data_IF_670538861604
#
_entry.id   IF_670538861604
#
_cell.length_a   1.000
_cell.length_b   1.000
_cell.length_c   1.000
_cell.angle_alpha   90.00
_cell.angle_beta   90.00
_cell.angle_gamma   90.00
#
_symmetry.space_group_name_H-M   'P 1'
#
loop_
_entity.id
_entity.type
_entity.pdbx_description
1 polymer ?
#
# COMPACT_ATOMS: atom_id res chain seq x y z
N UNK A 1 8.12 -5.53 -6.69
CA UNK A 1 8.13 -7.37 -6.57
C UNK A 1 8.89 -8.38 -7.43
N UNK A 2 8.96 -7.57 -8.71
CA UNK A 2 9.85 -8.70 -9.54
C UNK A 2 11.45 -8.58 -8.61
N UNK A 3 12.11 -8.66 -8.04
CA UNK A 3 13.04 -8.23 -7.06
C UNK A 3 13.85 -9.48 -6.05
N UNK A 4 12.43 -9.29 -5.45
CA UNK A 4 12.12 -10.14 -4.22
C UNK A 4 11.22 -11.80 -4.44
N UNK A 5 10.24 -11.82 -5.49
CA UNK A 5 9.45 -12.27 -5.43
C UNK A 5 8.22 -12.39 -5.24
N UNK A 6 8.31 -11.43 -4.44
CA UNK A 6 7.21 -11.29 -3.58
C UNK A 6 6.32 -10.23 -3.81
N UNK A 7 4.86 -10.12 -3.06
CA UNK A 7 4.07 -8.78 -3.62
C UNK A 7 4.59 -7.81 -2.22
N UNK A 8 4.44 -6.82 -2.74
CA UNK A 8 4.47 -5.57 -1.78
C UNK A 8 3.53 -4.45 -2.07
N UNK A 9 3.04 -4.01 -0.65
CA UNK A 9 1.84 -3.40 -0.71
C UNK A 9 2.68 -1.67 -0.37
N UNK A 10 2.30 -0.57 -0.95
CA UNK A 10 2.49 0.57 -0.32
C UNK A 10 1.20 1.54 0.16
N UNK A 11 1.59 1.86 1.23
CA UNK A 11 0.65 2.92 1.83
C UNK A 11 0.75 3.97 1.92
N UNK A 12 -0.16 5.41 1.48
CA UNK A 12 0.34 6.39 2.05
C UNK A 12 -0.63 7.18 3.45
N UNK A 13 0.23 7.46 4.51
CA UNK A 13 -0.50 8.28 5.45
C UNK A 13 -0.43 9.52 5.50
N UNK A 14 -1.79 10.03 5.06
CA UNK A 14 -2.03 11.37 5.38
C UNK A 14 -2.01 12.16 6.70
N UNK A 15 -0.93 12.79 6.81
CA UNK A 15 -0.11 13.17 8.26
C UNK A 15 0.09 14.81 7.69
N UNK A 16 -0.56 15.62 7.85
CA UNK A 16 0.10 17.13 8.11
C UNK A 16 1.18 16.92 8.96
N UNK A 17 1.63 16.71 10.47
CA UNK A 17 2.70 16.73 10.85
C UNK A 17 4.01 15.56 10.46
N UNK A 18 3.24 14.83 9.75
CA UNK A 18 4.75 14.03 8.70
C UNK A 18 5.13 14.41 7.82
N UNK A 19 4.08 15.35 7.20
CA UNK A 19 4.30 15.90 5.65
C UNK A 19 5.07 17.10 6.04
N UNK A 20 4.54 18.07 7.20
CA UNK A 20 6.08 18.98 7.25
C UNK A 20 7.51 18.73 7.88
N UNK A 21 7.52 17.25 8.87
CA UNK A 21 8.81 16.68 9.01
C UNK A 21 9.62 16.29 7.82
N UNK A 22 8.77 15.91 6.86
CA UNK A 22 9.63 14.75 5.47
C UNK A 22 9.81 15.96 4.50
N UNK A 23 9.67 17.38 4.39
CA UNK A 23 9.63 18.73 3.99
C UNK A 23 10.99 19.34 4.68
N UNK A 24 11.17 19.47 6.18
CA UNK A 24 11.56 20.19 6.73
C UNK A 24 13.61 20.01 6.57
N UNK A 25 14.13 21.07 7.08
CA UNK A 25 15.81 21.29 6.87
C UNK A 25 16.12 19.65 7.30
N UNK A 26 15.85 19.88 8.52
CA UNK A 26 16.23 19.06 9.25
C UNK A 26 15.86 17.62 9.32
N UNK A 27 14.99 16.80 8.47
CA UNK A 27 14.74 15.34 8.31
C UNK A 27 16.06 14.63 7.73
N UNK A 28 16.93 15.01 7.10
CA UNK A 28 17.94 14.26 6.76
C UNK A 28 18.82 13.98 7.99
N UNK A 29 18.91 14.97 8.91
CA UNK A 29 19.91 14.82 9.87
C UNK A 29 19.09 14.00 11.06
N UNK A 30 17.83 14.28 11.38
CA UNK A 30 16.59 13.84 12.53
C UNK A 30 16.41 12.84 12.03
N UNK A 31 16.15 12.04 11.01
CA UNK A 31 15.24 10.66 10.25
C UNK A 31 16.62 9.56 10.53
N UNK A 32 17.93 10.00 10.41
CA UNK A 32 19.29 9.32 9.69
C UNK A 32 19.66 8.56 10.94
N UNK A 33 19.06 8.71 12.20
CA UNK A 33 19.82 8.30 13.62
C UNK A 33 19.71 7.21 14.19
N UNK A 34 18.18 6.51 13.41
CA UNK A 34 17.88 5.47 14.28
C UNK A 34 16.64 5.05 14.72
N UNK A 35 16.05 4.10 15.58
CA UNK A 35 14.56 4.36 15.98
C UNK A 35 14.59 4.83 16.96
N UNK A 36 12.91 4.74 17.83
CA UNK A 36 12.94 5.31 18.78
C UNK A 36 12.82 4.47 20.14
N UNK A 37 12.22 3.21 19.95
CA UNK A 37 12.60 2.08 20.75
C UNK A 37 13.35 1.05 20.11
N UNK A 38 14.07 0.15 20.51
CA UNK A 38 15.14 -0.82 19.65
C UNK A 38 14.64 -1.69 19.29
N UNK A 39 13.20 -2.00 19.29
CA UNK A 39 12.19 -3.52 18.43
C UNK A 39 11.43 -2.99 17.69
N UNK A 40 11.44 -1.51 17.71
CA UNK A 40 10.64 -1.01 16.25
C UNK A 40 11.63 -1.13 15.04
N UNK A 41 12.56 -1.94 15.41
CA UNK A 41 13.43 -1.89 13.93
C UNK A 41 12.86 -3.08 13.61
N UNK A 42 12.40 -4.56 13.47
CA UNK A 42 12.08 -5.17 12.99
C UNK A 42 10.56 -4.75 12.08
N UNK A 43 9.84 -3.57 12.35
CA UNK A 43 8.98 -2.91 11.77
C UNK A 43 9.06 -2.01 10.77
N UNK A 44 9.91 -0.87 11.12
CA UNK A 44 10.58 0.29 10.36
C UNK A 44 12.02 -0.36 9.56
N UNK A 45 12.66 -0.99 9.87
CA UNK A 45 14.04 -0.58 9.41
C UNK A 45 15.20 -0.09 10.87
N UNK A 46 16.08 -0.34 10.21
CA UNK A 46 16.89 0.88 11.34
C UNK A 46 16.55 2.41 10.91
N UNK A 47 17.12 2.94 9.78
CA UNK A 47 16.71 4.39 8.95
C UNK A 47 14.94 3.88 7.89
N UNK A 48 14.99 5.27 7.63
CA UNK A 48 13.98 5.54 6.50
C UNK A 48 14.68 5.72 5.32
N UNK A 49 13.70 5.60 4.15
CA UNK A 49 14.49 5.47 2.98
C UNK A 49 13.92 7.27 2.69
N UNK A 50 14.76 8.39 2.10
CA UNK A 50 14.63 9.73 2.21
C UNK A 50 13.91 9.94 0.59
N UNK A 51 13.35 10.68 0.00
CA UNK A 51 13.23 11.28 -0.97
C UNK A 51 12.40 12.77 -1.20
N UNK A 52 13.50 13.25 -2.25
CA UNK A 52 13.34 14.58 -2.55
C UNK A 52 13.00 14.54 -3.83
N UNK A 53 12.01 14.71 -4.41
CA UNK A 53 12.00 14.72 -5.66
C UNK A 53 11.84 15.61 -6.39
N UNK A 54 12.48 15.72 -7.71
CA UNK A 54 12.60 17.06 -8.04
C UNK A 54 12.31 17.08 -9.28
N UNK A 55 11.99 15.77 -10.11
CA UNK A 55 11.16 15.67 -11.51
C UNK A 55 9.55 15.18 -11.01
N UNK A 56 8.67 16.27 -10.28
CA UNK A 56 7.10 15.41 -10.33
C UNK A 56 6.74 15.53 -11.83
N UNK A 57 6.64 16.22 -12.44
CA UNK A 57 5.58 16.12 -13.54
C UNK A 57 6.60 15.07 -14.86
N UNK A 58 7.73 14.81 -14.98
CA UNK A 58 8.19 14.10 -15.66
C UNK A 58 8.33 12.57 -15.14
N UNK A 59 7.77 11.59 -15.69
CA UNK A 59 7.45 10.50 -15.02
C UNK A 59 8.62 9.33 -15.01
N UNK A 60 9.33 9.30 -16.02
CA UNK A 60 10.75 8.71 -16.43
C UNK A 60 11.78 8.91 -15.62
N UNK A 61 11.69 10.50 -15.08
CA UNK A 61 13.38 11.08 -14.83
C UNK A 61 12.64 10.81 -12.88
N UNK A 62 11.79 10.79 -12.49
CA UNK A 62 10.95 10.35 -11.11
C UNK A 62 11.60 9.17 -10.85
N UNK A 63 11.30 8.34 -11.56
CA UNK A 63 11.52 6.93 -11.72
C UNK A 63 13.00 6.24 -11.77
N UNK A 64 13.99 7.21 -12.29
CA UNK A 64 15.10 6.92 -12.23
C UNK A 64 15.44 7.77 -10.83
N UNK A 65 15.27 8.73 -10.19
CA UNK A 65 15.25 9.36 -9.55
C UNK A 65 15.05 8.10 -8.15
N UNK A 66 13.71 7.52 -8.08
CA UNK A 66 13.51 6.66 -7.00
C UNK A 66 13.65 5.18 -7.18
N UNK A 67 14.31 4.71 -8.27
CA UNK A 67 14.96 3.50 -8.39
C UNK A 67 16.39 3.81 -7.93
N UNK A 68 17.09 4.74 -8.46
CA UNK A 68 18.56 5.28 -7.60
C UNK A 68 18.87 5.65 -5.81
N UNK A 69 17.84 6.06 -5.47
CA UNK A 69 17.56 5.87 -3.63
C UNK A 69 16.98 5.01 -3.53
N UNK A 70 16.46 3.86 -3.82
CA UNK A 70 16.26 2.88 -3.77
C UNK A 70 17.46 2.15 -3.68
N UNK A 71 18.15 2.21 -4.80
CA UNK A 71 19.44 1.18 -4.59
C UNK A 71 20.66 1.42 -3.41
N UNK A 72 20.54 2.83 -3.56
CA UNK A 72 21.61 3.64 -2.36
C UNK A 72 21.26 3.19 -0.68
N UNK A 73 19.92 2.83 -0.86
CA UNK A 73 19.60 2.39 0.65
C UNK A 73 19.82 0.65 0.89
N UNK A 74 19.13 0.30 -0.21
CA UNK A 74 19.74 -1.37 -0.32
C UNK A 74 21.10 -1.68 -0.07
N UNK A 75 21.88 -1.30 -0.65
CA UNK A 75 23.78 -1.10 -0.14
C UNK A 75 23.92 -0.53 0.75
N UNK A 76 23.42 0.43 1.33
CA UNK A 76 23.15 1.01 2.87
C UNK A 76 23.14 -0.13 3.67
N UNK A 77 21.79 -0.98 3.42
CA UNK A 77 21.30 -1.78 4.13
C UNK A 77 22.20 -3.62 4.12
N UNK A 78 22.99 -3.63 3.23
CA UNK A 78 24.06 -4.72 2.64
C UNK A 78 25.23 -4.46 3.62
N UNK A 79 25.43 -3.43 3.67
CA UNK A 79 26.91 -3.01 4.43
C UNK A 79 26.64 -2.91 5.88
N UNK A 80 25.44 -2.64 6.44
CA UNK A 80 25.03 -2.34 7.70
C UNK A 80 25.27 -3.79 8.46
N UNK A 81 24.12 -5.01 7.32
CA UNK A 81 24.39 -6.51 7.91
C UNK A 81 25.74 -7.11 7.52
N UNK A 82 26.90 -6.92 6.56
CA UNK A 82 27.79 -7.31 6.63
C UNK A 82 29.02 -6.56 7.35
N UNK A 83 28.66 -5.38 8.20
CA UNK A 83 29.58 -4.95 8.80
C UNK A 83 29.51 -5.53 10.48
N UNK A 84 27.82 -5.72 10.83
CA UNK A 84 27.78 -6.33 12.05
C UNK A 84 27.96 -8.06 11.78
N UNK A 85 27.47 -8.68 11.27
CA UNK A 85 27.73 -10.32 10.96
C UNK A 85 29.02 -10.39 11.54
N UNK A 86 30.11 -10.01 10.83
CA UNK A 86 31.32 -9.77 10.79
C UNK A 86 31.78 -9.19 12.12
N UNK A 87 31.33 -8.25 12.59
CA UNK A 87 32.01 -7.39 13.98
C UNK A 87 31.60 -8.38 15.42
N UNK A 88 30.42 -9.14 15.30
CA UNK A 88 29.79 -9.98 16.04
C UNK A 88 29.87 -11.69 15.93
N UNK A 89 30.99 -11.51 15.13
CA UNK A 89 31.16 -13.02 14.97
C UNK A 89 30.00 -14.37 14.52
N UNK A 90 28.79 -13.55 13.93
CA UNK A 90 27.69 -14.39 13.74
C UNK A 90 27.28 -14.98 12.16
N UNK A 91 26.64 -16.34 12.44
CA UNK A 91 26.24 -16.91 10.89
C UNK A 91 24.63 -15.85 11.08
N UNK A 92 24.31 -15.06 10.34
CA UNK A 92 22.72 -14.72 9.94
C UNK A 92 22.76 -14.55 8.50
N UNK A 93 21.35 -14.94 8.08
CA UNK A 93 20.83 -14.74 6.32
C UNK A 93 20.27 -13.19 6.63
N UNK A 94 20.66 -12.33 5.61
CA UNK A 94 20.20 -11.52 5.71
C UNK A 94 19.08 -11.57 5.20
N UNK A 95 18.00 -10.28 5.76
CA UNK A 95 16.47 -10.06 5.62
C UNK A 95 16.86 -8.96 4.54
N UNK A 96 15.32 -9.05 3.68
CA UNK A 96 15.06 -8.57 2.64
C UNK A 96 15.37 -6.84 2.81
N UNK A 97 16.28 -6.21 2.08
CA UNK A 97 16.71 -4.85 1.91
C UNK A 97 16.01 -3.61 1.87
N UNK A 98 14.62 -4.05 1.61
CA UNK A 98 13.47 -2.94 0.96
C UNK A 98 13.35 -2.15 2.22
N UNK A 99 13.28 -0.69 2.47
CA UNK A 99 12.85 0.21 3.59
C UNK A 99 11.06 -0.19 3.48
N UNK A 100 11.10 0.09 5.02
CA UNK A 100 9.66 -0.11 5.52
C UNK A 100 9.11 1.00 5.57
N UNK A 101 9.60 2.13 5.48
CA UNK A 101 9.25 3.63 5.78
C UNK A 101 10.18 4.51 4.85
N UNK A 102 9.59 5.47 4.23
CA UNK A 102 9.81 6.01 2.80
C UNK A 102 9.15 7.60 3.17
N UNK A 103 9.96 8.76 3.58
CA UNK A 103 9.88 10.18 3.99
C UNK A 103 9.82 11.24 2.26
N UNK A 104 8.75 11.57 2.19
CA UNK A 104 8.83 12.12 0.81
C UNK A 104 8.26 13.29 0.85
N UNK A 105 9.62 14.12 0.98
CA UNK A 105 9.24 15.90 0.48
C UNK A 105 8.03 16.19 -0.12
N UNK A 106 7.16 17.13 0.71
CA UNK A 106 5.89 17.50 0.14
C UNK A 106 4.68 16.62 -0.10
N UNK A 107 4.95 15.24 0.43
CA UNK A 107 4.18 14.44 0.40
C UNK A 107 3.93 13.64 2.15
N UNK A 108 5.34 13.25 2.75
CA UNK A 108 4.35 12.97 3.91
C UNK A 108 5.27 11.49 3.94
N UNK A 109 4.72 10.53 5.07
CA UNK A 109 5.07 9.15 4.96
C UNK A 109 4.36 8.24 4.50
N UNK A 110 5.02 7.31 3.78
CA UNK A 110 4.55 6.33 2.76
C UNK A 110 5.14 5.18 3.67
N UNK A 111 4.45 3.72 3.33
CA UNK A 111 4.93 2.55 4.02
C UNK A 111 5.25 1.66 3.38
N UNK A 112 5.98 0.62 3.03
CA UNK A 112 5.85 -0.68 2.75
C UNK A 112 5.57 -1.97 3.54
N UNK A 113 4.71 -2.61 2.60
CA UNK A 113 4.60 -3.81 3.72
C UNK A 113 4.02 -4.94 2.86
N UNK A 114 3.92 -6.41 3.22
CA UNK A 114 3.73 -7.45 3.17
C UNK A 114 1.62 -7.52 3.06
N UNK A 115 1.47 -7.04 3.68
CA UNK A 115 -0.51 -6.78 4.24
C UNK A 115 -0.47 -5.19 4.00
N UNK A 116 -1.76 -4.35 4.31
CA UNK A 116 -2.13 -3.31 4.58
C UNK A 116 -1.93 -3.52 6.39
N UNK A 117 -2.07 -4.65 6.92
CA UNK A 117 -2.03 -4.60 8.69
C UNK A 117 -0.27 -3.77 8.75
N UNK A 118 0.36 -4.94 8.09
CA UNK A 118 1.97 -3.92 7.87
C UNK A 118 1.99 -3.31 8.00
N UNK A 119 2.17 -2.70 6.64
CA UNK A 119 1.72 -1.38 6.40
C UNK A 119 1.90 -0.21 7.44
N UNK A 120 0.12 -0.61 8.05
CA UNK A 120 -0.64 0.51 9.25
C UNK A 120 0.30 0.48 10.36
N UNK A 121 0.76 -0.67 10.91
CA UNK A 121 1.30 -0.66 11.99
C UNK A 121 2.84 0.23 11.70
N UNK A 122 3.52 -0.26 10.55
CA UNK A 122 4.87 1.01 10.37
C UNK A 122 4.45 2.11 10.33
N UNK A 123 3.38 2.66 10.18
CA UNK A 123 2.99 4.02 9.52
C UNK A 123 2.63 4.61 10.83
N UNK A 124 2.21 3.58 12.12
CA UNK A 124 1.50 4.36 13.13
C UNK A 124 2.80 4.24 14.33
N UNK A 125 3.90 3.23 14.03
CA UNK A 125 5.05 3.39 14.59
C UNK A 125 6.03 4.62 14.10
N UNK A 126 6.12 4.71 13.00
CA UNK A 126 6.90 5.92 12.59
C UNK A 126 6.53 7.71 12.52
N UNK A 127 5.05 7.61 12.76
CA UNK A 127 4.58 8.95 12.98
C UNK A 127 4.48 9.01 14.20
N UNK A 128 4.76 7.93 15.69
CA UNK A 128 4.73 8.26 16.89
C UNK A 128 6.54 8.81 16.61
N UNK A 129 7.68 7.72 16.22
CA UNK A 129 9.29 8.03 16.20
C UNK A 129 9.69 9.77 15.77
N UNK A 130 8.56 10.22 14.80
CA UNK A 130 8.54 11.75 14.28
C UNK A 130 8.18 12.36 15.51
N UNK A 131 7.14 12.25 15.97
CA UNK A 131 6.92 12.96 17.39
C UNK A 131 7.84 13.06 18.56
N UNK A 132 8.46 11.80 18.82
CA UNK A 132 10.14 11.61 19.44
C UNK A 132 10.70 12.50 19.24
N UNK A 133 11.21 12.31 17.86
CA UNK A 133 12.52 12.84 17.32
C UNK A 133 12.05 14.56 17.23
N UNK A 134 11.11 15.13 16.83
CA UNK A 134 10.99 16.56 17.02
C UNK A 134 11.06 17.16 18.84
N UNK A 135 10.32 16.50 19.67
CA UNK A 135 10.20 16.60 21.13
C UNK A 135 11.91 16.38 21.84
N UNK A 136 12.31 15.39 21.42
CA UNK A 136 13.72 15.30 21.82
C UNK A 136 14.45 16.36 21.45
N UNK A 137 14.78 16.82 20.39
CA UNK A 137 15.53 17.81 19.78
C UNK A 137 14.96 19.62 19.99
N UNK A 138 13.55 19.47 20.93
CA UNK A 138 12.92 20.56 20.89
C UNK A 138 13.69 21.18 23.03
N UNK A 139 14.63 19.51 23.74
CA UNK A 139 15.16 20.07 24.59
C UNK A 139 16.05 19.32 24.82
N UNK A 140 17.19 19.09 24.04
CA UNK A 140 18.25 18.22 24.01
C UNK A 140 18.17 18.05 22.46
N UNK A 141 18.82 15.82 22.64
CA UNK A 141 19.07 15.84 21.59
C UNK A 141 18.67 14.11 21.36
N UNK A 142 18.35 13.57 20.26
CA UNK A 142 17.76 12.35 20.16
C UNK A 142 19.06 11.58 20.20
N UNK A 143 18.66 10.68 21.03
CA UNK A 143 20.10 9.12 20.79
C UNK A 143 19.37 8.10 21.09
N UNK A 144 19.49 7.37 19.80
CA UNK A 144 19.20 5.86 19.51
C UNK A 144 19.91 5.03 19.95
N UNK A 145 19.88 3.56 20.26
CA UNK A 145 21.50 2.79 20.22
C UNK A 145 21.76 2.94 18.91
N UNK A 146 22.81 2.32 18.82
CA UNK A 146 23.85 2.15 18.07
C UNK A 146 23.68 1.19 17.26
N UNK A 147 23.86 1.11 15.90
CA UNK A 147 23.89 0.53 14.72
C UNK A 147 24.06 -1.26 15.44
N UNK A 148 25.13 -2.03 16.24
CA UNK A 148 25.34 -3.16 16.54
C UNK A 148 24.62 -3.16 17.66
N UNK A 149 23.49 -2.95 18.49
CA UNK A 149 22.63 -3.20 19.37
C UNK A 149 21.12 -3.85 18.52
N UNK A 150 21.27 -2.29 17.41
CA UNK A 150 20.42 -2.61 16.70
C UNK A 150 20.05 -3.97 15.74
N UNK A 151 21.21 -4.36 15.19
CA UNK A 151 21.45 -5.44 15.17
C UNK A 151 21.29 -6.39 15.31
N UNK A 152 21.53 -6.52 16.63
CA UNK A 152 21.26 -8.18 17.88
C UNK A 152 19.84 -7.83 17.79
N UNK A 153 18.95 -6.70 18.17
CA UNK A 153 17.34 -6.65 17.83
C UNK A 153 16.82 -7.16 16.77
N UNK A 154 16.99 -6.55 15.29
CA UNK A 154 16.73 -7.08 14.22
C UNK A 154 16.79 -8.33 14.09
N UNK A 155 17.75 -8.70 14.40
CA UNK A 155 18.32 -10.53 13.84
C UNK A 155 18.16 -11.33 15.11
N UNK A 156 17.47 -10.73 16.14
CA UNK A 156 17.18 -11.59 17.33
C UNK A 156 16.01 -12.74 16.84
N UNK A 157 16.14 -14.31 17.22
CA UNK A 157 15.26 -14.92 16.51
C UNK A 157 13.57 -14.61 17.24
N UNK A 158 13.34 -14.45 18.62
CA UNK A 158 12.06 -14.25 18.95
C UNK A 158 11.48 -13.18 18.46
N UNK A 159 12.27 -11.86 18.14
CA UNK A 159 11.70 -10.73 17.90
C UNK A 159 11.18 -11.09 16.09
N UNK A 160 12.04 -11.91 15.35
CA UNK A 160 11.65 -12.35 13.95
C UNK A 160 10.07 -13.02 14.20
N UNK A 161 10.28 -13.78 15.13
CA UNK A 161 8.93 -14.84 15.54
C UNK A 161 7.72 -14.48 15.23
N UNK A 162 7.92 -12.73 16.14
CA UNK A 162 6.41 -11.91 15.67
C UNK A 162 6.30 -11.46 14.91
N UNK A 163 7.16 -11.34 13.64
CA UNK A 163 6.44 -11.10 12.60
C UNK A 163 5.78 -12.01 11.52
N UNK A 164 5.60 -14.12 12.25
CA UNK A 164 5.07 -14.81 11.94
C UNK A 164 5.58 -15.49 10.86
N UNK A 165 5.63 -16.86 10.84
CA UNK A 165 5.84 -18.22 9.86
C UNK A 165 5.23 -18.02 8.75
N UNK A 166 3.51 -18.18 8.45
CA UNK A 166 2.52 -18.27 7.72
C UNK A 166 2.61 -18.53 6.15
N UNK A 167 2.89 -19.73 5.31
CA UNK A 167 2.72 -19.55 3.93
C UNK A 167 1.87 -18.39 3.26
N UNK A 168 2.51 -17.31 3.28
CA UNK A 168 1.89 -16.32 2.14
C UNK A 168 0.39 -17.01 0.76
N UNK A 169 -0.82 -16.44 1.52
CA UNK A 169 -2.12 -17.03 1.08
C UNK A 169 -2.15 -16.99 -0.56
N UNK A 170 -2.54 -17.14 -1.14
CA UNK A 170 -2.43 -17.56 -3.30
C UNK A 170 -2.66 -16.06 -3.80
N UNK A 171 -3.61 -15.16 -2.90
CA UNK A 171 -3.57 -13.53 -3.60
C UNK A 171 -3.05 -12.85 -2.11
N UNK A 172 -2.56 -12.90 -1.60
CA UNK A 172 -1.78 -12.16 -0.64
C UNK A 172 -0.83 -11.02 -1.15
N UNK A 173 -1.27 -9.75 -0.90
CA UNK A 173 -0.15 -8.65 -1.58
C UNK A 173 -0.75 -8.41 -2.87
N UNK A 174 -1.74 -9.37 -3.26
CA UNK A 174 -2.65 -8.13 -4.48
C UNK A 174 -3.96 -7.79 -3.95
N UNK A 175 -4.12 -6.56 -4.93
CA UNK A 175 -4.91 -5.52 -4.80
C UNK A 175 -5.76 -5.75 -5.98
N UNK A 176 -7.36 -5.92 -5.21
CA UNK A 176 -8.36 -6.72 -6.49
C UNK A 176 -9.76 -5.74 -6.20
N UNK A 177 -9.96 -4.74 -7.58
CA UNK A 177 -10.47 -3.93 -7.62
C UNK A 177 -12.33 -4.79 -7.96
N UNK A 178 -13.28 -4.66 -7.56
CA UNK A 178 -14.51 -5.83 -7.61
C UNK A 178 -15.81 -4.10 -7.98
N UNK A 179 -16.23 -4.66 -9.67
CA UNK A 179 -17.53 -3.41 -9.36
C UNK A 179 -18.71 -4.60 -9.19
N UNK A 180 -20.19 -4.01 -8.73
CA UNK A 180 -21.26 -4.79 -8.82
C UNK A 180 -21.03 -5.12 -6.67
N UNK A 181 -20.24 -4.93 -6.27
CA UNK A 181 -19.84 -5.86 -5.13
C UNK A 181 -20.27 -6.00 -3.78
N UNK A 182 -21.53 -5.16 -3.76
CA UNK A 182 -22.69 -5.09 -2.78
C UNK A 182 -23.38 -6.58 -2.05
N UNK A 183 -23.55 -7.24 -3.50
CA UNK A 183 -24.43 -8.59 -3.61
C UNK A 183 -23.56 -9.48 -4.76
N UNK A 184 -24.67 -11.07 -4.85
CA UNK A 184 -24.34 -11.66 -5.69
C UNK A 184 -23.23 -12.41 -5.86
N UNK A 185 -22.54 -12.19 -7.33
CA UNK A 185 -21.32 -12.56 -8.22
C UNK A 185 -20.38 -11.96 -6.98
N UNK A 186 -20.45 -10.32 -7.36
CA UNK A 186 -19.29 -9.97 -7.25
C UNK A 186 -19.15 -9.96 -5.22
N UNK A 187 -20.13 -9.96 -4.59
CA UNK A 187 -19.27 -10.04 -3.17
C UNK A 187 -19.32 -11.27 -3.05
N UNK A 188 -19.86 -12.79 -3.45
CA UNK A 188 -19.04 -14.14 -3.69
C UNK A 188 -17.22 -13.71 -3.91
N UNK A 189 -17.18 -13.07 -4.71
CA UNK A 189 -15.77 -12.94 -5.56
C UNK A 189 -15.17 -12.67 -4.49
N UNK A 190 -15.51 -11.23 -4.27
CA UNK A 190 -15.29 -10.67 -2.51
C UNK A 190 -14.74 -11.44 -1.72
N UNK A 191 -15.48 -12.25 -1.23
CA UNK A 191 -15.22 -13.13 0.22
C UNK A 191 -14.23 -14.18 -0.47
N UNK A 192 -14.11 -14.85 -1.85
CA UNK A 192 -12.87 -15.73 -2.21
C UNK A 192 -11.88 -15.17 -1.86
N UNK A 193 -11.83 -13.64 -2.35
CA UNK A 193 -10.78 -13.10 -2.85
C UNK A 193 -10.23 -12.82 -1.39
N UNK A 194 -10.43 -12.02 -0.42
CA UNK A 194 -10.44 -11.97 1.45
C UNK A 194 -9.55 -13.44 2.30
N UNK A 195 -10.25 -14.52 1.58
CA UNK A 195 -10.25 -15.91 2.09
C UNK A 195 -8.83 -16.15 1.65
N UNK A 196 -8.05 -16.28 0.63
CA UNK A 196 -6.97 -16.12 -0.27
C UNK A 196 -6.30 -14.29 0.28
N UNK A 197 -6.39 -14.09 0.87
CA UNK A 197 -5.42 -12.69 1.57
C UNK A 197 -5.27 -11.76 1.03
N UNK A 198 -6.21 -11.49 -0.56
CA UNK A 198 -6.09 -10.41 -0.98
C UNK A 198 -6.63 -8.76 -0.78
N UNK A 199 -6.22 -7.51 -0.86
CA UNK A 199 -6.49 -6.70 -0.19
C UNK A 199 -7.79 -6.04 -1.24
N UNK A 200 -8.94 -5.72 -1.06
CA UNK A 200 -9.88 -5.61 -1.39
C UNK A 200 -10.47 -4.01 -1.44
N UNK A 201 -10.97 -3.76 -3.03
CA UNK A 201 -11.13 -2.15 -3.44
C UNK A 201 -12.74 -2.72 -4.04
N UNK A 202 -14.02 -2.22 -2.88
CA UNK A 202 -14.94 -2.77 -3.50
C UNK A 202 -15.95 -1.32 -3.71
N UNK A 203 -16.51 -1.77 -4.99
CA UNK A 203 -17.64 -0.53 -5.57
C UNK A 203 -18.87 -1.16 -6.00
N UNK A 204 -19.91 -0.12 -5.37
CA UNK A 204 -20.98 -0.48 -5.74
C UNK A 204 -21.66 0.68 -5.73
N UNK A 205 -23.39 0.75 -6.59
CA UNK A 205 -24.15 2.11 -6.44
C UNK A 205 -25.30 2.09 -5.12
N UNK A 206 -25.27 0.85 -4.52
CA UNK A 206 -25.98 0.61 -3.36
C UNK A 206 -25.01 0.61 -2.27
N UNK A 207 -25.01 2.04 -1.49
CA UNK A 207 -24.28 2.51 -0.47
C UNK A 207 -24.76 1.75 0.84
N UNK A 208 -26.13 1.62 1.11
CA UNK A 208 -26.38 1.57 2.40
C UNK A 208 -26.18 -0.65 2.06
N UNK A 209 -25.93 -1.40 1.30
CA UNK A 209 -25.83 -2.16 0.91
C UNK A 209 -24.27 -2.96 1.05
N UNK A 210 -23.32 -1.74 0.10
CA UNK A 210 -22.29 -2.19 0.49
C UNK A 210 -21.32 -1.85 1.35
N UNK A 211 -22.13 -1.11 2.30
CA UNK A 211 -21.51 -0.41 3.61
C UNK A 211 -21.96 -1.61 4.90
N UNK A 212 -22.62 -2.37 4.93
CA UNK A 212 -22.96 -3.10 5.50
C UNK A 212 -22.19 -4.35 5.16
N UNK A 213 -22.18 -5.04 3.70
CA UNK A 213 -21.31 -5.78 3.65
C UNK A 213 -19.36 -6.00 3.75
N UNK A 214 -18.93 -4.99 3.53
CA UNK A 214 -18.10 -4.31 3.79
C UNK A 214 -17.64 -4.81 5.55
N UNK A 215 -18.30 -4.07 6.65
CA UNK A 215 -18.07 -4.53 8.26
C UNK A 215 -18.46 -5.65 8.24
N UNK A 216 -19.05 -6.47 7.63
CA UNK A 216 -19.32 -7.84 7.63
C UNK A 216 -17.61 -8.68 7.06
N UNK A 217 -17.32 -8.05 6.36
CA UNK A 217 -16.20 -8.73 5.66
C UNK A 217 -15.03 -8.42 6.23
N UNK A 218 -14.66 -6.95 6.64
CA UNK A 218 -13.71 -6.66 7.52
C UNK A 218 -13.65 -7.51 9.67
N UNK A 219 -14.55 -8.06 9.26
CA UNK A 219 -15.10 -8.83 10.96
C UNK A 219 -14.37 -10.17 10.39
N UNK A 220 -14.29 -10.56 9.38
CA UNK A 220 -14.51 -11.83 8.86
C UNK A 220 -13.19 -11.81 8.77
N UNK A 221 -12.23 -10.80 8.12
CA UNK A 221 -10.76 -11.41 7.47
C UNK A 221 -9.85 -10.14 7.80
N UNK A 222 -8.71 -10.99 7.79
CA UNK A 222 -7.61 -9.61 8.18
C UNK A 222 -6.78 -9.09 6.62
N UNK A 223 -7.54 -8.93 5.99
CA UNK A 223 -7.38 -7.91 4.98
C UNK A 223 -7.80 -6.76 4.61
N UNK A 224 -6.80 -5.95 4.28
CA UNK A 224 -7.47 -4.74 4.26
C UNK A 224 -8.39 -4.24 2.79
N UNK A 225 -9.45 -3.82 3.41
CA UNK A 225 -10.96 -3.97 2.34
C UNK A 225 -11.01 -2.36 2.89
N UNK A 226 -11.19 -1.62 1.44
CA UNK A 226 -11.67 -0.48 1.02
C UNK A 226 -12.72 -0.35 0.43
N UNK A 227 -13.64 0.75 0.37
CA UNK A 227 -14.59 0.39 -0.49
C UNK A 227 -14.87 2.36 -1.18
N UNK A 228 -15.63 2.75 -2.24
CA UNK A 228 -16.57 3.70 -2.99
C UNK A 228 -17.92 3.46 -3.50
N UNK A 229 -18.52 4.57 -3.22
CA UNK A 229 -19.82 4.30 -3.62
C UNK A 229 -20.10 4.95 -5.60
N UNK A 230 -20.18 4.41 -6.45
CA UNK A 230 -19.66 4.44 -7.65
C UNK A 230 -21.03 4.36 -8.64
N UNK A 231 -21.64 5.10 -9.42
CA UNK A 231 -22.25 4.70 -10.70
C UNK A 231 -21.27 4.32 -11.69
N UNK A 232 -21.07 3.48 -12.00
CA UNK A 232 -20.05 2.77 -13.10
C UNK A 232 -20.28 3.52 -14.74
N UNK A 233 -21.33 4.09 -14.78
CA UNK A 233 -21.77 4.33 -16.15
C UNK A 233 -20.99 6.06 -16.34
N UNK A 234 -20.98 6.70 -14.92
CA UNK A 234 -20.33 8.06 -14.62
C UNK A 234 -18.77 7.94 -14.38
N UNK A 235 -18.10 8.19 -15.61
CA UNK A 235 -16.97 7.91 -16.25
C UNK A 235 -15.93 9.10 -15.08
N UNK A 236 -16.71 10.20 -14.84
CA UNK A 236 -15.89 10.71 -13.73
C UNK A 236 -15.93 10.03 -12.27
N UNK A 237 -16.79 9.48 -11.46
CA UNK A 237 -16.82 9.05 -10.60
C UNK A 237 -15.82 7.58 -10.52
N UNK A 238 -15.74 6.80 -11.76
CA UNK A 238 -14.83 5.85 -12.06
C UNK A 238 -13.63 5.93 -11.89
N UNK A 239 -13.07 7.38 -12.57
CA UNK A 239 -11.92 8.40 -12.55
C UNK A 239 -11.80 8.22 -10.87
N UNK A 240 -12.24 8.86 -10.22
CA UNK A 240 -12.15 9.42 -9.01
C UNK A 240 -12.07 8.13 -8.17
N UNK A 241 -12.48 7.01 -8.18
CA UNK A 241 -12.66 5.88 -7.52
C UNK A 241 -11.42 5.05 -7.88
N UNK A 242 -10.72 5.44 -8.86
CA UNK A 242 -9.33 4.83 -9.42
C UNK A 242 -8.35 5.69 -8.53
N UNK A 243 -8.39 7.11 -8.01
CA UNK A 243 -7.26 7.46 -7.72
C UNK A 243 -7.16 7.68 -6.32
N UNK A 244 -8.76 7.31 -5.77
CA UNK A 244 -9.11 6.67 -4.15
C UNK A 244 -8.15 5.55 -3.88
N UNK A 245 -8.23 4.23 -4.98
CA UNK A 245 -7.65 2.98 -5.07
C UNK A 245 -6.36 3.12 -4.70
N UNK A 246 -5.93 4.09 -5.23
CA UNK A 246 -4.05 4.40 -5.69
C UNK A 246 -3.58 5.18 -4.32
N UNK A 247 -4.44 6.13 -3.79
CA UNK A 247 -4.02 6.26 -2.47
C UNK A 247 -4.12 5.49 -1.00
N UNK A 248 -4.88 4.53 -1.35
CA UNK A 248 -5.14 3.75 -0.12
C UNK A 248 -4.52 2.73 -0.27
N UNK A 249 -4.25 2.07 -1.30
CA UNK A 249 -3.42 0.90 -2.23
C UNK A 249 -2.18 1.00 -2.56
N UNK A 250 -1.89 1.83 -3.11
CA UNK A 250 -0.56 2.10 -4.15
C UNK A 250 -0.87 1.83 -5.58
N UNK A 251 -2.36 1.15 -5.94
CA UNK A 251 -1.94 0.18 -7.16
C UNK A 251 -2.89 -0.83 -7.02
N UNK A 252 -2.97 -1.41 -8.49
CA UNK A 252 -3.89 -2.17 -8.70
C UNK A 252 -3.53 -3.61 -9.30
N UNK A 253 -3.78 -5.23 -8.78
CA UNK A 253 -3.19 -6.25 -9.65
C UNK A 253 -4.58 -6.68 -10.43
N UNK A 254 -5.53 -6.42 -10.26
CA UNK A 254 -6.88 -7.39 -10.68
C UNK A 254 -7.82 -5.93 -10.73
N UNK A 255 -8.71 -6.22 -11.57
CA UNK A 255 -9.89 -6.11 -12.46
C UNK A 255 -10.88 -7.00 -12.25
N UNK A 256 -11.82 -7.18 -11.39
CA UNK A 256 -13.53 -7.68 -11.65
C UNK A 256 -14.37 -6.83 -12.05
N UNK A 257 -14.53 -6.23 -13.46
CA UNK A 257 -15.47 -5.14 -13.86
C UNK A 257 -16.83 -6.88 -13.85
N UNK A 258 -17.74 -6.66 -13.16
CA UNK A 258 -18.53 -7.16 -13.01
C UNK A 258 -20.28 -6.15 -12.50
N UNK A 259 -20.65 -5.50 -12.73
CA UNK A 259 -21.60 -4.47 -12.17
C UNK A 259 -22.32 -5.20 -13.54
N UNK A 260 -23.46 -4.54 -13.29
CA UNK A 260 -24.49 -5.27 -14.85
C UNK A 260 -25.81 -5.87 -13.94
N UNK A 261 -26.95 -5.60 -14.88
CA UNK A 261 -27.53 -6.10 -14.94
C UNK A 261 -29.01 -6.71 -16.48
N UNK A 262 -29.47 -6.91 -15.94
CA UNK A 262 -30.62 -7.84 -16.90
C UNK A 262 -31.71 -7.11 -17.24
N UNK A 263 -32.29 -6.32 -18.35
CA UNK A 263 -33.14 -5.72 -18.26
C UNK A 263 -34.29 -6.73 -18.96
N UNK A 264 -35.69 -6.95 -18.91
CA UNK A 264 -36.70 -8.19 -19.37
C UNK A 264 -37.30 -7.65 -20.40
N UNK A 265 -37.74 -7.95 -21.49
CA UNK A 265 -38.94 -7.83 -22.75
C UNK A 265 -38.31 -8.42 -24.13
N UNK A 266 -39.72 -7.80 -24.16
CA UNK A 266 -39.79 -8.94 -26.07
C UNK A 266 -39.26 -7.68 -26.96
N UNK A 267 -38.70 -8.60 -28.03
CA UNK A 267 -38.27 -7.74 -29.40
C UNK A 267 -39.56 -6.58 -29.73
N UNK A 268 -39.32 -5.15 -29.53
CA UNK A 268 -40.67 -4.64 -30.07
C UNK A 268 -41.19 -3.64 -29.21
N UNK A 269 -41.19 -4.48 -27.64
CA UNK A 269 -41.61 -4.09 -26.81
C UNK A 269 -40.37 -2.97 -25.47
N UNK A 270 -38.83 -3.58 -25.98
CA UNK A 270 -38.21 -2.46 -24.91
C UNK A 270 -38.01 -1.51 -26.14
N UNK A 271 -38.15 0.00 -25.23
CA UNK A 271 -37.83 0.98 -25.53
C UNK A 271 -36.21 1.76 -26.08
N UNK A 272 -35.58 2.35 -27.02
CA UNK A 272 -34.66 2.61 -27.30
C UNK A 272 -34.12 3.13 -25.81
N UNK A 273 -34.36 4.11 -25.17
CA UNK A 273 -33.80 4.51 -23.90
C UNK A 273 -33.12 3.59 -23.16
N UNK A 274 -34.63 2.79 -22.48
CA UNK A 274 -34.00 1.77 -21.85
C UNK A 274 -32.53 0.35 -22.26
N UNK A 275 -32.96 -0.17 -23.44
CA UNK A 275 -31.81 -0.12 -24.12
C UNK A 275 -30.61 0.57 -24.29
N UNK A 276 -30.26 2.08 -24.23
CA UNK A 276 -29.08 2.24 -24.46
C UNK A 276 -29.48 2.13 -22.85
N UNK A 277 -29.46 2.78 -21.84
CA UNK A 277 -28.94 2.51 -20.59
C UNK A 277 -28.45 0.88 -20.59
N UNK A 278 -29.06 -0.07 -21.34
CA UNK A 278 -28.44 -1.12 -20.73
C UNK A 278 -27.14 -1.37 -21.58
N UNK A 279 -26.92 -0.84 -22.62
CA UNK A 279 -25.74 -0.56 -23.41
C UNK A 279 -24.66 -0.05 -22.53
N UNK A 280 -24.93 1.32 -21.76
CA UNK A 280 -24.56 1.94 -21.09
C UNK A 280 -23.36 1.35 -19.74
N UNK A 281 -24.21 0.22 -18.80
CA UNK A 281 -23.95 -0.31 -17.87
C UNK A 281 -23.27 -1.49 -18.19
N UNK A 282 -23.42 -2.99 -19.50
CA UNK A 282 -23.64 -3.75 -19.51
C UNK A 282 -22.01 -3.99 -20.69
N UNK A 283 -21.86 -2.75 -21.23
CA UNK A 283 -20.78 -2.43 -22.31
C UNK A 283 -19.45 -1.36 -22.38
N UNK A 284 -20.56 0.03 -22.12
CA UNK A 284 -19.74 1.20 -22.27
C UNK A 284 -18.95 1.12 -20.42
N UNK A 285 -19.33 1.02 -19.80
CA UNK A 285 -18.67 1.06 -18.32
C UNK A 285 -17.85 0.32 -18.56
N UNK A 286 -18.12 -1.45 -18.86
CA UNK A 286 -16.97 -2.35 -18.31
C UNK A 286 -15.32 -1.83 -19.73
N UNK A 287 -15.92 -0.93 -20.57
CA UNK A 287 -14.44 -0.54 -21.26
C UNK A 287 -13.98 0.65 -20.52
N UNK A 288 -15.08 1.58 -19.75
CA UNK A 288 -14.37 2.56 -19.43
C UNK A 288 -13.27 2.33 -17.83
N UNK A 289 -13.87 0.99 -17.17
CA UNK A 289 -13.24 0.53 -16.04
C UNK A 289 -11.62 0.03 -16.52
N UNK A 290 -12.31 -1.09 -17.83
CA UNK A 290 -10.97 -1.98 -18.44
C UNK A 290 -9.84 -0.51 -18.64
N UNK A 291 -10.24 0.41 -19.63
CA UNK A 291 -9.34 1.45 -20.02
C UNK A 291 -8.60 2.10 -18.44
N UNK A 292 -9.13 3.14 -17.50
CA UNK A 292 -8.48 2.69 -16.53
C UNK A 292 -7.63 1.90 -15.86
N UNK A 293 -8.03 0.69 -15.74
CA UNK A 293 -7.03 -0.46 -15.57
C UNK A 293 -5.67 -0.73 -15.96
N UNK A 294 -5.63 -0.75 -17.51
CA UNK A 294 -4.97 -0.42 -18.31
C UNK A 294 -4.13 0.41 -18.29
N UNK A 295 -4.55 1.77 -17.96
CA UNK A 295 -3.30 2.49 -17.73
C UNK A 295 -2.62 3.00 -16.84
N UNK A 296 -3.03 2.33 -15.45
CA UNK A 296 -2.76 1.87 -14.02
C UNK A 296 -1.54 0.73 -14.63
N UNK A 297 -1.97 -0.55 -14.90
CA UNK A 297 -1.08 -1.75 -15.07
C UNK A 297 0.24 -1.10 -16.09
N UNK A 298 -0.09 -0.29 -17.31
CA UNK A 298 1.32 0.24 -17.63
C UNK A 298 1.66 1.40 -16.91
N UNK A 299 1.19 1.47 -16.22
CA UNK A 299 1.92 2.91 -15.56
C UNK A 299 3.03 2.19 -14.40
N UNK A 300 2.70 1.02 -13.72
CA UNK A 300 3.00 0.16 -12.92
C UNK A 300 4.05 -0.76 -13.24
N UNK A 301 3.96 -0.98 -14.84
CA UNK A 301 4.68 -1.98 -15.69
C UNK A 301 4.98 -3.18 -15.57
N UNK A 302 3.23 -3.89 -14.87
CA UNK A 302 2.83 -5.44 -14.63
C UNK A 302 1.94 -5.72 -15.96
#
# INVERSE_FOLDING_TARGET
>A
SKETGQNWLIHYREDPAACAFASSLECEDWSQIGTATPDHVIRTKQKPLLLNPKHLNDSEKLRKEISSALEKYKNNYHKYFKTNVQSNGVDKKELDPLPRIILVAGLGLVTIGKSVKETEIAADIYQHTIGIIRKSFNIGQFSPLKDNDLFDMEYWSLEQAKLGKSKPARAQGKIVYITGAASGIGLATAKLFAENGASLFLVDLDKETLICEVEKLRKQFKTGIAFHVVDVTAEKEVKKSFEYLIKTFGGIDILISNAGNAIRGKIGEVDSATLRKSFELNFFSHQTLASQAVQLFQKQNT
#
